data_IF_594734607283
#
_entry.id   IF_594734607283
#
_cell.length_a   1.000
_cell.length_b   1.000
_cell.length_c   1.000
_cell.angle_alpha   90.00
_cell.angle_beta   90.00
_cell.angle_gamma   90.00
#
_symmetry.space_group_name_H-M   'P 1'
#
loop_
_entity.id
_entity.type
_entity.pdbx_description
1 polymer ?
#
# COMPACT_ATOMS: atom_id res chain seq x y z
N UNK A 1 51.14 23.98 -42.47
CA UNK A 1 49.70 24.41 -41.84
C UNK A 1 49.04 23.37 -41.40
N UNK A 2 49.26 23.34 -40.29
CA UNK A 2 48.57 22.36 -39.04
C UNK A 2 47.18 22.70 -38.32
N UNK A 3 46.53 22.14 -38.46
CA UNK A 3 44.91 22.61 -37.68
C UNK A 3 45.15 21.78 -37.21
N UNK A 4 44.71 22.59 -35.59
CA UNK A 4 44.63 22.15 -34.19
C UNK A 4 43.24 21.76 -34.05
N UNK A 5 43.13 20.59 -33.68
CA UNK A 5 41.48 20.23 -33.45
C UNK A 5 41.53 20.50 -32.02
N UNK A 6 40.88 21.20 -31.62
CA UNK A 6 40.32 21.13 -30.08
C UNK A 6 39.55 20.22 -29.97
N UNK A 7 39.41 19.37 -28.99
CA UNK A 7 38.67 18.70 -28.14
C UNK A 7 37.80 19.03 -27.29
N UNK A 8 36.68 18.88 -27.75
CA UNK A 8 35.83 19.35 -26.46
C UNK A 8 35.54 18.33 -25.34
N UNK A 9 35.95 18.39 -24.43
CA UNK A 9 35.63 17.57 -23.60
C UNK A 9 33.98 17.81 -23.06
N UNK A 10 33.33 16.66 -23.28
CA UNK A 10 31.73 16.61 -22.81
C UNK A 10 32.26 17.42 -21.28
N UNK A 11 30.78 18.00 -21.07
CA UNK A 11 30.39 17.78 -19.34
C UNK A 11 30.21 17.13 -18.81
N UNK A 12 30.84 16.71 -17.75
CA UNK A 12 30.93 15.43 -16.41
C UNK A 12 29.73 15.67 -15.49
N UNK A 13 28.07 14.78 -16.36
CA UNK A 13 27.07 14.52 -15.51
C UNK A 13 27.62 14.41 -14.06
N UNK A 14 27.21 15.50 -13.24
CA UNK A 14 27.20 15.06 -11.50
C UNK A 14 26.11 14.53 -11.25
N UNK A 15 26.29 13.45 -10.94
CA UNK A 15 25.11 12.57 -10.58
C UNK A 15 24.71 13.48 -8.74
N UNK A 16 23.68 14.07 -8.86
CA UNK A 16 23.18 14.77 -7.63
C UNK A 16 23.16 13.54 -6.99
N UNK A 17 23.78 12.68 -5.88
CA UNK A 17 23.08 11.92 -5.30
C UNK A 17 21.75 12.13 -4.11
N UNK A 18 20.97 11.55 -4.40
CA UNK A 18 19.34 11.87 -3.92
C UNK A 18 19.20 11.87 -2.54
N UNK A 19 19.70 12.36 -1.65
CA UNK A 19 19.21 12.21 0.38
C UNK A 19 17.97 11.66 0.37
N UNK A 20 18.98 10.06 0.43
CA UNK A 20 18.65 8.73 1.45
C UNK A 20 17.57 9.15 2.41
N UNK A 21 16.01 9.15 1.71
CA UNK A 21 14.79 9.43 3.02
C UNK A 21 15.25 8.84 4.21
N UNK A 22 15.14 9.48 5.36
CA UNK A 22 15.30 9.18 6.61
C UNK A 22 14.76 8.05 7.51
N UNK A 23 15.67 6.50 7.74
CA UNK A 23 15.15 5.58 8.00
C UNK A 23 13.91 5.71 9.40
N UNK A 24 12.87 5.09 8.84
CA UNK A 24 12.08 4.88 10.18
C UNK A 24 12.11 4.09 11.41
N UNK A 25 11.66 4.91 12.25
CA UNK A 25 11.60 4.24 13.37
C UNK A 25 11.37 3.10 13.52
N UNK A 26 11.82 1.94 13.87
CA UNK A 26 11.88 0.22 13.49
C UNK A 26 10.37 0.33 14.95
N UNK A 27 9.54 0.44 14.18
CA UNK A 27 8.17 -0.40 14.78
C UNK A 27 8.00 -1.81 14.19
N UNK A 28 7.69 -2.34 15.41
CA UNK A 28 7.49 -3.73 14.72
C UNK A 28 6.19 -3.98 13.98
N UNK A 29 6.40 -4.36 12.88
CA UNK A 29 5.05 -4.45 11.70
C UNK A 29 4.32 -5.30 12.02
N UNK A 30 3.03 -5.12 11.83
CA UNK A 30 1.65 -5.80 12.60
C UNK A 30 1.83 -7.26 11.72
N UNK A 31 1.95 -8.50 11.92
CA UNK A 31 1.89 -9.39 11.86
C UNK A 31 0.16 -9.84 11.00
N UNK A 32 -0.46 -9.12 11.18
CA UNK A 32 -1.61 -9.17 10.35
C UNK A 32 -2.62 -7.55 10.74
N UNK A 33 -2.84 -7.25 9.16
CA UNK A 33 -3.58 -5.65 9.22
C UNK A 33 -4.93 -5.93 8.10
N UNK A 34 -6.06 -6.12 8.74
CA UNK A 34 -7.36 -6.07 7.62
C UNK A 34 -7.17 -4.51 7.28
N UNK A 35 -7.66 -4.69 5.84
CA UNK A 35 -7.79 -3.91 4.85
C UNK A 35 -9.27 -3.67 4.53
N UNK A 36 -9.87 -2.51 4.38
CA UNK A 36 -10.93 -2.47 3.52
C UNK A 36 -10.95 -3.21 2.15
N UNK A 37 -12.04 -3.67 1.79
CA UNK A 37 -12.36 -4.18 0.38
C UNK A 37 -12.79 -2.66 -0.41
N UNK A 38 -11.91 -2.75 -1.09
CA UNK A 38 -11.77 -1.72 -2.60
C UNK A 38 -12.20 -2.95 -3.95
N UNK A 39 -13.39 -2.85 -4.51
CA UNK A 39 -13.81 -3.72 -5.39
C UNK A 39 -13.14 -3.24 -7.02
N UNK A 40 -12.41 -3.86 -7.31
CA UNK A 40 -12.11 -3.62 -9.01
C UNK A 40 -13.46 -3.50 -9.51
N UNK A 41 -13.35 -2.23 -11.03
CA UNK A 41 -14.47 -2.39 -12.18
C UNK A 41 -14.19 -3.16 -12.98
N UNK A 42 -12.76 -2.71 -13.42
CA UNK A 42 -12.19 -3.75 -14.60
C UNK A 42 -11.43 -4.23 -13.98
N UNK A 43 -10.51 -5.40 -15.08
CA UNK A 43 -9.85 -5.70 -15.18
C UNK A 43 -8.31 -5.34 -14.92
N UNK A 44 -8.26 -4.23 -15.26
CA UNK A 44 -6.71 -3.54 -15.34
C UNK A 44 -6.91 -2.46 -13.64
N UNK A 45 -7.87 -2.36 -13.19
CA UNK A 45 -8.08 -1.27 -11.77
C UNK A 45 -7.51 -2.42 -10.58
N UNK A 46 -6.80 -3.49 -10.56
CA UNK A 46 -6.50 -4.82 -9.07
C UNK A 46 -5.49 -3.86 -8.46
N UNK A 47 -4.84 -3.11 -9.28
CA UNK A 47 -3.59 -2.52 -8.78
C UNK A 47 -4.11 -0.96 -8.11
N UNK A 48 -4.90 -0.26 -8.99
CA UNK A 48 -5.30 1.31 -8.17
C UNK A 48 -6.63 0.80 -6.44
N UNK A 49 -7.11 -0.44 -6.65
CA UNK A 49 -8.11 -1.08 -6.22
C UNK A 49 -6.98 -1.21 -4.62
N UNK A 50 -6.47 -1.84 -4.81
CA UNK A 50 -4.95 -2.67 -3.94
C UNK A 50 -4.57 -1.30 -3.14
N UNK A 51 -3.83 -0.26 -4.15
CA UNK A 51 -3.53 1.32 -3.28
C UNK A 51 -4.81 1.80 -2.78
N UNK A 52 -5.88 1.88 -2.99
CA UNK A 52 -7.33 2.71 -2.12
C UNK A 52 -7.18 1.83 -0.73
N UNK A 53 -7.17 0.37 -1.04
CA UNK A 53 -7.47 -0.13 0.13
C UNK A 53 -6.35 -0.18 1.29
N UNK A 54 -5.54 -0.44 0.60
CA UNK A 54 -4.01 0.53 1.63
C UNK A 54 -4.27 1.35 2.19
N UNK A 55 -4.64 2.54 1.73
CA UNK A 55 -4.99 3.85 1.99
C UNK A 55 -5.94 3.82 2.88
N UNK A 56 -6.86 3.36 2.74
CA UNK A 56 -7.84 3.07 3.58
C UNK A 56 -7.26 2.33 4.94
N UNK A 57 -6.48 1.48 5.19
CA UNK A 57 -6.19 0.55 6.07
C UNK A 57 -5.29 1.37 7.05
N UNK A 58 -4.74 2.60 6.23
CA UNK A 58 -4.16 3.64 7.26
C UNK A 58 -4.56 4.74 7.47
N UNK A 59 -5.62 5.09 7.30
CA UNK A 59 -7.32 6.21 7.68
C UNK A 59 -7.38 6.96 6.52
N UNK A 60 -6.94 6.96 5.24
CA UNK A 60 -7.26 7.98 4.42
C UNK A 60 -8.22 7.28 3.29
N UNK A 61 -9.02 7.49 3.06
CA UNK A 61 -10.55 6.76 2.27
C UNK A 61 -10.27 7.89 0.87
N UNK A 62 -9.94 6.86 -0.18
CA UNK A 62 -9.96 7.32 -1.61
C UNK A 62 -10.85 6.57 -2.29
N UNK A 63 -11.50 6.70 -3.53
CA UNK A 63 -12.24 5.99 -4.28
C UNK A 63 -11.43 5.53 -5.25
N UNK A 64 -12.05 4.46 -6.07
CA UNK A 64 -11.21 3.83 -6.89
C UNK A 64 -11.41 4.99 -7.87
N UNK A 65 -11.65 5.51 -8.35
CA UNK A 65 -11.30 6.69 -9.57
C UNK A 65 -10.37 6.97 -9.38
N UNK A 66 -10.20 7.73 -7.69
CA UNK A 66 -8.85 8.99 -7.37
C UNK A 66 -7.84 7.79 -7.40
N UNK A 67 -7.85 7.02 -7.24
CA UNK A 67 -6.66 6.13 -7.34
C UNK A 67 -6.74 5.10 -8.64
N UNK A 68 -7.27 4.90 -9.36
CA UNK A 68 -6.76 4.49 -10.76
C UNK A 68 -6.18 6.04 -11.72
N UNK A 69 -6.35 7.02 -11.20
CA UNK A 69 -6.01 8.36 -11.89
C UNK A 69 -4.42 8.51 -11.30
N UNK A 70 -4.35 8.97 -9.75
CA UNK A 70 -3.25 8.29 -9.48
C UNK A 70 -2.44 7.47 -10.01
N UNK A 71 -2.65 6.44 -10.07
CA UNK A 71 -1.95 5.39 -10.38
C UNK A 71 -1.52 5.31 -12.39
N UNK A 72 -2.67 5.89 -13.05
CA UNK A 72 -2.04 6.48 -14.60
C UNK A 72 -2.71 5.39 -15.03
N UNK A 73 -3.58 4.47 -14.70
CA UNK A 73 -4.24 3.12 -15.06
C UNK A 73 -4.33 3.36 -16.52
N UNK A 74 -4.21 2.31 -17.10
CA UNK A 74 -4.12 2.25 -18.75
C UNK A 74 -5.04 1.12 -18.99
N UNK A 75 -5.27 0.80 -20.28
CA UNK A 75 -5.97 -0.56 -21.15
C UNK A 75 -5.28 -1.85 -20.26
N UNK A 76 -3.90 -1.55 -20.76
CA UNK A 76 -2.63 -2.63 -20.35
C UNK A 76 -2.56 -2.59 -18.31
N UNK A 77 -3.29 -2.23 -17.84
CA UNK A 77 -3.73 -1.94 -16.43
C UNK A 77 -2.13 -0.97 -15.83
N UNK A 78 -1.27 -1.44 -14.49
CA UNK A 78 -0.62 -0.58 -13.96
C UNK A 78 0.32 -1.52 -13.41
N UNK A 79 1.51 -1.15 -13.63
CA UNK A 79 2.26 -2.14 -13.06
C UNK A 79 2.55 -1.16 -11.17
N UNK A 80 3.28 -2.27 -10.93
CA UNK A 80 3.54 -2.22 -9.28
C UNK A 80 4.57 -0.95 -8.86
N UNK A 81 5.57 -0.64 -10.40
CA UNK A 81 6.43 0.79 -9.69
C UNK A 81 5.33 2.37 -10.14
N UNK A 82 4.40 2.15 -10.99
CA UNK A 82 3.73 2.70 -11.15
C UNK A 82 2.57 2.80 -10.04
N UNK A 83 2.16 2.07 -8.84
CA UNK A 83 1.62 2.04 -7.42
C UNK A 83 2.31 2.47 -7.04
N UNK A 84 3.30 2.33 -6.46
CA UNK A 84 4.37 2.37 -5.41
C UNK A 84 4.66 4.35 -5.70
N UNK A 85 4.76 4.49 -6.91
CA UNK A 85 4.82 5.90 -7.29
C UNK A 85 3.94 6.93 -6.84
N UNK A 86 2.61 6.15 -7.04
CA UNK A 86 0.97 6.84 -6.46
C UNK A 86 1.29 6.75 -4.88
N UNK A 87 1.29 5.79 -4.57
CA UNK A 87 1.59 5.72 -3.37
C UNK A 87 2.58 7.03 -2.24
N UNK A 88 3.90 7.11 -3.09
CA UNK A 88 4.21 8.26 -2.29
C UNK A 88 3.60 9.78 -2.45
N UNK A 89 3.09 9.90 -3.83
CA UNK A 89 1.88 11.41 -3.61
C UNK A 89 0.99 11.02 -2.10
N UNK A 90 0.86 10.37 -1.67
CA UNK A 90 -0.28 10.35 -0.20
C UNK A 90 0.93 10.28 0.57
N UNK A 91 1.93 10.28 0.83
CA UNK A 91 2.60 10.10 1.55
C UNK A 91 3.45 8.74 2.26
N UNK A 92 2.74 7.90 1.47
CA UNK A 92 3.40 6.58 2.10
C UNK A 92 4.46 5.79 1.25
N UNK A 93 5.30 5.48 1.93
CA UNK A 93 6.65 4.53 1.25
C UNK A 93 6.33 3.18 0.95
N UNK A 94 6.79 2.93 -0.39
CA UNK A 94 6.68 1.76 -0.72
C UNK A 94 8.02 1.16 -1.53
N UNK A 95 7.66 -0.28 -0.68
CA UNK A 95 9.42 -0.85 -1.08
C UNK A 95 8.85 -2.37 -1.56
N UNK A 96 9.34 -2.43 -2.86
CA UNK A 96 9.49 -3.61 -3.74
C UNK A 96 10.11 -4.95 -3.15
N UNK A 97 9.83 -5.73 -3.06
CA UNK A 97 11.11 -7.24 -2.45
C UNK A 97 10.52 -8.46 -3.16
N UNK A 98 11.64 -8.84 -3.38
CA UNK A 98 11.63 -10.69 -4.04
C UNK A 98 11.17 -11.59 -2.87
N UNK A 99 10.17 -12.04 -2.39
CA UNK A 99 10.14 -13.20 -1.13
C UNK A 99 10.67 -14.76 -1.70
N UNK A 100 11.14 -15.07 -0.75
CA UNK A 100 11.60 -16.47 -1.37
C UNK A 100 11.06 -17.56 -0.32
N UNK A 101 10.60 -18.45 -1.12
CA UNK A 101 9.93 -19.74 -0.27
C UNK A 101 10.86 -20.54 0.60
N UNK A 102 10.74 -21.07 1.80
CA UNK A 102 11.52 -21.52 2.52
C UNK A 102 10.66 -22.81 2.96
N UNK A 103 11.19 -23.86 3.34
CA UNK A 103 10.91 -25.05 3.91
C UNK A 103 10.28 -24.66 5.39
N UNK A 104 10.19 -23.26 5.80
CA UNK A 104 9.79 -23.39 7.15
C UNK A 104 8.31 -23.13 7.28
N UNK A 105 7.48 -23.75 8.24
CA UNK A 105 6.13 -23.49 8.77
C UNK A 105 4.88 -22.70 8.06
N UNK A 106 5.64 -21.29 7.74
CA UNK A 106 4.85 -20.51 6.99
C UNK A 106 5.58 -20.02 5.98
N UNK A 107 6.65 -20.90 5.56
CA UNK A 107 7.39 -20.27 4.04
C UNK A 107 7.83 -19.26 3.74
N UNK A 108 8.05 -18.82 5.08
CA UNK A 108 8.96 -17.45 4.59
C UNK A 108 8.10 -16.13 4.37
N UNK A 109 6.60 -16.81 4.59
CA UNK A 109 5.56 -15.22 4.68
C UNK A 109 5.75 -14.27 5.66
N UNK A 110 6.19 -15.04 6.75
CA UNK A 110 6.30 -13.95 8.46
C UNK A 110 7.12 -13.18 8.09
N UNK A 111 8.01 -12.80 7.07
CA UNK A 111 8.89 -12.00 6.94
C UNK A 111 8.48 -11.03 5.73
N UNK A 112 7.54 -11.06 5.39
CA UNK A 112 6.85 -10.53 4.38
C UNK A 112 5.73 -9.13 5.52
N UNK A 113 6.23 -7.85 4.61
CA UNK A 113 5.48 -6.69 5.00
C UNK A 113 3.96 -6.82 5.28
N UNK A 114 3.56 -5.97 6.31
CA UNK A 114 2.02 -6.23 6.37
C UNK A 114 1.68 -4.50 6.60
N UNK A 115 0.71 -4.22 5.35
CA UNK A 115 -0.17 -4.57 4.39
C UNK A 115 1.10 -4.61 3.35
N UNK A 116 1.37 -5.60 2.03
CA UNK A 116 1.66 -5.93 1.12
C UNK A 116 0.73 -6.42 -0.10
N UNK A 117 0.81 -4.97 -1.37
CA UNK A 117 0.78 -5.78 -2.56
C UNK A 117 1.32 -6.86 -3.23
N UNK A 118 0.77 -7.68 -3.96
CA UNK A 118 1.59 -9.08 -3.96
C UNK A 118 0.52 -9.33 -5.61
N UNK A 119 1.57 -9.84 -5.92
CA UNK A 119 1.64 -10.11 -7.75
C UNK A 119 1.34 -11.53 -7.42
N UNK A 120 -0.03 -12.32 -7.80
CA UNK A 120 -0.63 -13.40 -8.10
C UNK A 120 -0.37 -13.93 -9.55
N UNK A 121 -1.20 -15.21 -10.04
CA UNK A 121 -1.30 -15.52 -11.16
C UNK A 121 -1.48 -14.47 -12.13
N UNK A 122 -0.75 -14.70 -13.15
CA UNK A 122 -1.19 -13.41 -14.14
C UNK A 122 -0.74 -12.74 -13.74
N UNK A 123 -1.23 -11.57 -14.19
CA UNK A 123 -0.86 -10.30 -14.24
C UNK A 123 -1.76 -9.26 -12.99
N UNK A 124 -1.99 -9.72 -11.61
CA UNK A 124 -3.36 -9.72 -11.23
C UNK A 124 -2.73 -9.25 -9.79
N UNK A 125 -2.92 -8.30 -9.15
CA UNK A 125 -2.39 -7.56 -7.65
C UNK A 125 -3.50 -8.37 -7.02
N UNK A 126 -2.75 -8.86 -6.07
CA UNK A 126 -4.25 -8.77 -4.37
C UNK A 126 -3.23 -8.25 -3.28
N UNK A 127 -3.68 -8.07 -1.67
CA UNK A 127 -3.28 -7.65 -0.69
C UNK A 127 -3.18 -9.05 -0.65
N UNK A 128 -2.05 -8.87 0.26
CA UNK A 128 -1.22 -10.00 1.91
C UNK A 128 -1.61 -8.78 3.19
N UNK A 129 -2.75 -9.41 3.47
CA UNK A 129 -2.82 -8.66 5.17
C UNK A 129 -1.88 -9.33 6.22
N UNK A 130 -1.25 -10.22 5.69
CA UNK A 130 -0.83 -10.99 6.51
C UNK A 130 -0.76 -12.71 7.48
N UNK A 131 -0.44 -13.04 8.39
CA UNK A 131 0.00 -14.58 8.69
C UNK A 131 -1.17 -14.39 10.03
N UNK A 132 -2.25 -14.93 10.13
CA UNK A 132 -3.11 -14.90 11.48
C UNK A 132 -3.61 -16.26 11.75
N UNK A 133 -3.62 -17.26 12.55
CA UNK A 133 -3.87 -18.43 12.98
C UNK A 133 -3.42 -19.43 12.05
N UNK A 134 -2.04 -19.37 11.66
CA UNK A 134 -1.41 -20.56 10.62
C UNK A 134 -2.05 -20.49 9.16
N UNK A 135 -2.75 -19.41 9.03
CA UNK A 135 -3.95 -18.79 7.52
C UNK A 135 -3.30 -17.79 7.15
N UNK A 136 -2.55 -17.79 5.46
CA UNK A 136 -2.45 -16.45 5.33
C UNK A 136 -3.59 -15.96 4.75
N UNK A 137 -3.98 -14.72 5.04
CA UNK A 137 -5.11 -13.43 4.50
C UNK A 137 -4.63 -12.49 3.77
N UNK A 138 -5.77 -12.48 2.57
CA UNK A 138 -6.10 -12.09 1.32
C UNK A 138 -6.97 -11.32 0.98
N UNK A 139 -6.94 -9.84 0.88
CA UNK A 139 -7.66 -8.95 -0.07
C UNK A 139 -8.02 -8.74 -0.94
N UNK A 140 -8.30 -9.40 -2.25
CA UNK A 140 -8.37 -9.33 -3.76
C UNK A 140 -9.51 -8.69 -4.24
N UNK A 141 -8.90 -7.63 -4.58
CA UNK A 141 -10.17 -6.78 -5.78
C UNK A 141 -11.01 -7.44 -6.34
N UNK A 142 -10.88 -8.64 -6.92
CA UNK A 142 -12.09 -9.37 -7.48
C UNK A 142 -12.90 -10.24 -6.95
N UNK A 143 -12.17 -10.65 -6.03
CA UNK A 143 -12.82 -12.11 -4.74
C UNK A 143 -13.39 -11.51 -3.77
N UNK A 144 -12.51 -10.50 -3.37
CA UNK A 144 -13.03 -10.00 -1.51
C UNK A 144 -11.83 -10.45 -0.68
N UNK A 145 -12.07 -10.64 0.09
CA UNK A 145 -11.51 -10.99 1.67
C UNK A 145 -11.32 -12.31 1.91
N UNK A 146 -10.42 -13.09 1.47
CA UNK A 146 -10.65 -14.74 1.82
C UNK A 146 -9.07 -15.12 2.45
N UNK A 147 -8.86 -16.59 2.73
CA UNK A 147 -7.01 -17.03 3.73
C UNK A 147 -7.45 -18.25 3.34
N UNK A 148 -6.22 -18.06 3.31
CA UNK A 148 -5.56 -19.73 1.96
C UNK A 148 -4.46 -20.11 3.60
N UNK A 149 -3.99 -22.00 3.21
CA UNK A 149 -3.16 -22.22 3.38
C UNK A 149 -1.71 -21.72 3.15
N UNK A 150 -0.49 -21.60 4.04
CA UNK A 150 0.48 -21.23 3.12
C UNK A 150 1.17 -21.61 2.24
N UNK A 151 0.78 -23.15 1.67
CA UNK A 151 0.86 -23.79 0.64
C UNK A 151 0.35 -23.19 -0.37
N UNK A 152 -1.39 -23.32 -0.53
CA UNK A 152 -2.54 -22.85 -1.22
C UNK A 152 -1.60 -21.32 -2.01
N UNK A 153 -1.58 -20.81 -1.02
CA UNK A 153 -0.81 -19.01 -1.43
C UNK A 153 -0.06 -18.94 -2.18
N UNK A 154 1.43 -20.06 -1.84
CA UNK A 154 2.72 -20.02 -2.51
C UNK A 154 1.93 -20.73 -4.05
N UNK A 155 1.45 -21.16 -4.29
CA UNK A 155 0.70 -21.90 -5.70
C UNK A 155 0.59 -20.82 -6.45
N UNK A 156 -0.17 -20.16 -6.35
CA UNK A 156 -0.22 -18.49 -6.82
C UNK A 156 0.32 -17.46 -6.72
N UNK A 157 1.56 -16.97 -5.46
CA UNK A 157 1.92 -16.28 -5.26
C UNK A 157 3.50 -15.99 -6.36
N UNK A 158 3.75 -14.95 -7.16
CA UNK A 158 4.97 -14.95 -8.63
C UNK A 158 6.12 -14.70 -7.25
N UNK A 159 6.26 -14.49 -5.93
CA UNK A 159 7.17 -13.96 -4.88
C UNK A 159 8.01 -12.39 -5.03
N UNK A 160 6.96 -11.82 -5.81
CA UNK A 160 6.84 -10.23 -5.77
C UNK A 160 5.85 -9.89 -4.57
N UNK A 161 6.51 -8.92 -3.99
CA UNK A 161 5.77 -8.00 -2.74
C UNK A 161 6.11 -7.06 -3.17
N UNK A 162 4.83 -5.76 -2.19
CA UNK A 162 5.58 -4.59 -2.42
C UNK A 162 4.52 -3.93 -0.97
N UNK A 163 5.65 -3.86 -0.01
CA UNK A 163 5.00 -3.43 1.27
C UNK A 163 5.08 -1.45 1.63
N UNK A 164 4.00 -1.68 2.31
CA UNK A 164 3.78 -0.24 2.25
C UNK A 164 3.93 0.18 3.63
N UNK A 165 4.09 1.27 4.30
CA UNK A 165 4.27 1.74 5.69
C UNK A 165 3.69 3.24 5.04
N UNK A 166 3.17 4.47 6.42
CA UNK A 166 3.22 5.60 6.55
C UNK A 166 4.56 6.08 6.64
N UNK A 167 4.70 7.07 5.78
CA UNK A 167 5.93 8.39 5.74
C UNK A 167 5.45 9.13 6.93
N UNK A 168 5.96 10.32 7.11
CA UNK A 168 6.45 11.15 7.87
C UNK A 168 5.49 12.11 7.26
N UNK A 169 5.16 12.38 6.07
CA UNK A 169 4.45 13.52 4.98
C UNK A 169 2.77 12.81 5.12
N UNK A 170 2.91 11.37 5.75
CA UNK A 170 1.36 10.89 5.34
C UNK A 170 -0.17 11.18 6.77
N UNK A 171 -0.82 12.46 6.12
CA UNK A 171 -1.75 12.12 6.75
C UNK A 171 -2.97 11.32 6.75
N UNK A 172 -3.23 11.04 7.81
CA UNK A 172 -4.94 10.29 7.88
C UNK A 172 -6.19 11.22 7.69
N UNK A 173 -6.79 10.99 6.88
CA UNK A 173 -8.32 11.38 6.92
C UNK A 173 -8.86 11.47 8.40
N UNK A 174 -9.32 12.73 8.79
CA UNK A 174 -9.82 12.89 10.07
C UNK A 174 -11.34 11.81 9.97
N UNK A 175 -11.49 11.12 10.40
CA UNK A 175 -12.19 9.71 10.89
C UNK A 175 -13.40 10.33 11.67
N UNK A 176 -14.46 10.93 10.77
CA UNK A 176 -15.83 10.92 11.41
C UNK A 176 -16.38 9.44 12.18
N UNK A 177 -15.67 8.58 11.56
CA UNK A 177 -16.81 7.45 11.88
C UNK A 177 -15.89 7.02 13.61
N UNK A 178 -14.70 7.65 14.28
CA UNK A 178 -14.38 7.47 15.51
C UNK A 178 -15.08 8.04 16.62
N UNK A 179 -16.00 8.92 16.48
CA UNK A 179 -17.25 9.54 17.42
C UNK A 179 -17.81 8.24 17.63
N UNK A 180 -18.27 6.73 16.81
CA UNK A 180 -19.44 6.00 16.74
C UNK A 180 -18.72 4.89 18.21
N UNK A 181 -17.75 4.73 18.57
CA UNK A 181 -17.20 4.11 19.90
C UNK A 181 -17.15 4.36 20.96
N UNK A 182 -17.43 5.73 21.29
CA UNK A 182 -17.46 6.15 23.06
C UNK A 182 -19.20 6.66 23.32
N UNK A 183 -19.97 6.61 22.12
CA UNK A 183 -21.30 7.03 22.57
C UNK A 183 -22.25 6.04 23.58
N UNK A 184 -21.39 5.50 24.43
CA UNK A 184 -22.42 4.73 25.09
C UNK A 184 -22.67 4.54 26.57
N UNK A 185 -21.96 5.69 26.93
CA UNK A 185 -22.04 5.82 28.64
C UNK A 185 -22.17 7.35 29.04
N UNK A 186 -21.99 8.38 28.26
CA UNK A 186 -21.61 9.54 28.57
C UNK A 186 -23.08 11.06 28.75
N UNK A 187 -23.52 10.33 27.31
CA UNK A 187 -24.14 11.95 26.77
C UNK A 187 -25.90 11.92 27.58
N UNK A 188 -26.35 11.10 28.37
CA UNK A 188 -27.59 11.27 28.64
C UNK A 188 -27.95 12.57 29.62
N UNK A 189 -27.00 13.40 29.82
CA UNK A 189 -27.67 14.62 30.69
C UNK A 189 -27.14 16.10 29.96
N UNK A 190 -26.80 16.20 28.92
CA UNK A 190 -27.23 17.25 28.38
C UNK A 190 -27.15 17.69 26.64
N UNK A 191 -28.67 18.49 25.85
CA UNK A 191 -28.78 18.25 24.54
C UNK A 191 -27.88 19.71 24.14
N UNK A 192 -27.37 20.24 24.85
CA UNK A 192 -26.54 21.95 24.66
C UNK A 192 -25.41 21.79 24.58
N UNK A 193 -24.37 20.93 24.55
CA UNK A 193 -23.05 20.76 24.74
C UNK A 193 -22.54 19.73 23.96
N UNK A 194 -23.41 19.74 22.39
CA UNK A 194 -22.73 19.27 21.18
C UNK A 194 -21.13 19.89 21.07
N UNK A 195 -19.94 19.37 21.28
CA UNK A 195 -18.91 20.34 20.87
C UNK A 195 -18.60 20.51 19.32
N UNK A 196 -18.81 21.87 19.65
CA UNK A 196 -18.57 22.62 17.71
C UNK A 196 -17.27 22.18 16.75
N UNK A 197 -16.45 21.59 17.88
CA UNK A 197 -14.88 21.18 17.29
C UNK A 197 -14.97 19.68 16.49
N UNK A 198 -16.38 19.13 16.60
CA UNK A 198 -16.33 17.71 16.18
C UNK A 198 -17.51 17.77 14.37
N UNK A 199 -18.43 18.49 14.24
CA UNK A 199 -19.46 19.09 13.13
C UNK A 199 -18.62 20.10 12.74
N UNK A 200 -17.80 20.89 12.15
CA UNK A 200 -17.89 21.03 10.89
C UNK A 200 -17.19 20.65 9.88
N UNK A 201 -17.91 21.32 8.55
CA UNK A 201 -17.66 20.50 7.19
C UNK A 201 -16.23 20.24 6.49
#
# INVERSE_FOLDING_TARGET
MSLDVRETAAPKEVHQERPEPPKPAARKAPRYLRTPVVPQMEEQDCGAACLASVLGAFGRRVTLQEASRSCGVSRDGVSAAAVAKAAYRYGVLAKGRRVVRTEERLLGLENVQVPSMVLVTGPHFAIFEGVKRGRVHINDPSLGSYSATPAEFWDSFSGIAVGFEPGPDFEAAADASRCSGRWRRGCARSPDRCCWRCCSP
#
